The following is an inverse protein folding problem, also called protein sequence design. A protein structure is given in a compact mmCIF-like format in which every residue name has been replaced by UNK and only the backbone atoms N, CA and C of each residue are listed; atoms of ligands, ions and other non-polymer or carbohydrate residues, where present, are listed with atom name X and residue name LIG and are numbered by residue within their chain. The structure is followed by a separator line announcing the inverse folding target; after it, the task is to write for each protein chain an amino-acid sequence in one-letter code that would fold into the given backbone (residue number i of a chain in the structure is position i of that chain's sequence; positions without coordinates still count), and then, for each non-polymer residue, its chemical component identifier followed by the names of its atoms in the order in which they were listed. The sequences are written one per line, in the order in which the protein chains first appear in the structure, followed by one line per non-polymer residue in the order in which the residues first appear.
data_IF_160411359629
#
_entry.id   IF_160411359629
#
_cell.length_a   1.000
_cell.length_b   1.000
_cell.length_c   1.000
_cell.angle_alpha   90.00
_cell.angle_beta   90.00
_cell.angle_gamma   90.00
#
_symmetry.space_group_name_H-M   'P 1'
#
loop_
_entity.id
_entity.type
_entity.pdbx_description
1 polymer ?
#
# COMPACT_ATOMS: atom_id res chain seq x y z
N UNK A 1 6.40 23.92 -49.29
CA UNK A 1 6.99 24.87 -48.28
C UNK A 1 5.92 24.90 -47.34
N UNK A 2 5.89 25.47 -46.09
CA UNK A 2 5.52 25.08 -44.53
C UNK A 2 4.84 24.33 -43.91
N UNK A 3 5.25 24.07 -42.97
CA UNK A 3 5.38 23.24 -41.84
C UNK A 3 3.78 24.03 -41.23
N UNK A 4 3.09 23.35 -40.10
CA UNK A 4 2.67 24.03 -39.18
C UNK A 4 2.50 22.94 -38.06
N UNK A 5 3.41 22.47 -37.15
CA UNK A 5 2.93 22.21 -35.90
C UNK A 5 1.75 22.69 -34.85
N UNK A 6 0.57 21.97 -34.63
CA UNK A 6 -0.69 22.26 -33.66
C UNK A 6 -0.69 21.59 -32.67
N UNK A 7 0.27 21.04 -31.57
CA UNK A 7 0.03 22.08 -30.65
C UNK A 7 -0.54 21.15 -29.53
N UNK A 8 0.05 20.23 -28.84
CA UNK A 8 0.28 19.60 -27.76
C UNK A 8 -0.15 20.74 -26.31
N UNK A 9 -1.50 20.93 -26.55
CA UNK A 9 -1.95 21.50 -25.68
C UNK A 9 -2.39 20.19 -24.16
N UNK A 10 -1.79 20.04 -23.17
CA UNK A 10 -2.30 20.18 -21.57
C UNK A 10 -3.68 19.37 -21.22
N UNK A 11 -3.11 18.09 -21.21
CA UNK A 11 -3.86 17.44 -20.55
C UNK A 11 -3.32 17.02 -19.07
N UNK A 12 -2.82 17.82 -18.33
CA UNK A 12 -2.34 17.30 -16.98
C UNK A 12 -2.88 17.50 -16.35
N UNK A 13 -4.25 18.28 -16.13
CA UNK A 13 -5.20 18.39 -15.18
C UNK A 13 -6.07 17.37 -14.72
N UNK A 14 -6.40 16.39 -15.81
CA UNK A 14 -7.30 15.01 -15.74
C UNK A 14 -6.69 14.18 -14.59
N UNK A 15 -5.27 14.07 -14.35
CA UNK A 15 -3.86 13.01 -13.73
C UNK A 15 -4.17 13.23 -12.38
N UNK A 16 -4.21 14.91 -11.75
CA UNK A 16 -4.17 15.31 -10.58
C UNK A 16 -5.78 14.58 -9.64
N UNK A 17 -6.83 14.70 -10.41
CA UNK A 17 -8.22 14.83 -10.00
C UNK A 17 -8.07 13.33 -9.47
N UNK A 18 -7.85 12.70 -10.07
CA UNK A 18 -7.97 11.01 -10.38
C UNK A 18 -7.36 10.41 -9.16
N UNK A 19 -6.55 11.02 -8.92
CA UNK A 19 -5.52 10.86 -7.80
C UNK A 19 -6.30 11.39 -6.31
N UNK A 20 -6.62 12.10 -6.45
CA UNK A 20 -7.29 12.68 -5.34
C UNK A 20 -8.91 11.45 -4.93
N UNK A 21 -9.46 11.15 -5.71
CA UNK A 21 -10.55 10.58 -5.89
C UNK A 21 -10.32 9.32 -5.15
N UNK A 22 -9.15 8.36 -5.93
CA UNK A 22 -8.78 7.39 -5.09
C UNK A 22 -8.26 7.21 -3.68
N UNK A 23 -8.00 8.42 -2.60
CA UNK A 23 -7.51 8.30 -2.19
C UNK A 23 -8.10 7.79 -0.44
N UNK A 24 -9.32 7.64 -0.95
CA UNK A 24 -10.36 6.65 0.25
C UNK A 24 -10.38 5.22 -0.14
N UNK A 25 -9.92 4.67 -0.74
CA UNK A 25 -9.71 3.55 -1.54
C UNK A 25 -8.43 3.00 -0.80
N UNK A 26 -7.60 3.80 -0.73
CA UNK A 26 -6.15 3.98 -0.57
C UNK A 26 -6.14 3.11 1.38
N UNK A 27 -6.98 4.56 1.73
CA UNK A 27 -7.28 4.54 2.99
C UNK A 27 -7.76 3.41 3.75
N UNK A 28 -9.12 2.48 3.03
CA UNK A 28 -9.72 1.43 2.84
C UNK A 28 -8.45 0.09 2.94
N UNK A 29 -7.77 0.23 1.82
CA UNK A 29 -7.01 -0.95 1.91
C UNK A 29 -5.54 -0.82 2.85
N UNK A 30 -5.24 0.34 3.73
CA UNK A 30 -4.22 0.00 4.43
C UNK A 30 -4.75 -0.26 5.84
N UNK A 31 -6.24 0.14 5.88
CA UNK A 31 -7.09 0.20 7.23
C UNK A 31 -7.15 -2.03 7.11
N UNK A 32 -7.64 -2.44 5.87
CA UNK A 32 -7.27 -3.65 5.96
C UNK A 32 -6.21 -4.73 6.32
N UNK A 33 -5.27 -4.05 5.81
CA UNK A 33 -3.34 -4.55 5.87
C UNK A 33 -3.46 -4.39 7.11
N UNK A 34 -3.18 -3.42 7.70
CA UNK A 34 -3.21 -3.05 9.21
C UNK A 34 -3.73 -4.47 10.20
N UNK A 35 -5.34 -4.38 10.12
CA UNK A 35 -6.16 -5.56 10.60
C UNK A 35 -5.52 -7.14 10.34
N UNK A 36 -5.10 -7.41 8.98
CA UNK A 36 -4.13 -8.42 8.67
C UNK A 36 -2.94 -8.42 9.21
N UNK A 37 -2.36 -7.94 9.62
CA UNK A 37 -0.90 -7.87 10.26
C UNK A 37 -1.20 -8.15 11.74
N UNK A 38 -2.35 -7.10 12.24
CA UNK A 38 -2.29 -7.66 13.28
C UNK A 38 -2.62 -9.16 13.83
N UNK A 39 -3.85 -9.55 12.85
CA UNK A 39 -4.37 -10.97 13.24
C UNK A 39 -3.25 -12.40 12.82
N UNK A 40 -2.11 -11.39 12.38
CA UNK A 40 -0.94 -12.29 12.16
C UNK A 40 -0.12 -12.83 13.05
N UNK A 41 0.20 -11.32 13.69
CA UNK A 41 0.81 -11.19 15.08
C UNK A 41 0.27 -11.63 16.27
N UNK A 42 -0.97 -11.55 16.19
CA UNK A 42 -2.04 -12.06 17.68
C UNK A 42 -1.58 -13.24 18.53
N UNK A 43 -1.69 -14.37 17.58
CA UNK A 43 -1.01 -15.62 17.93
C UNK A 43 0.26 -15.72 17.96
N UNK A 44 0.70 -15.30 18.05
CA UNK A 44 2.41 -14.97 18.26
C UNK A 44 2.71 -14.59 19.38
N UNK A 45 1.54 -13.41 19.94
CA UNK A 45 2.09 -12.77 20.82
C UNK A 45 1.39 -13.54 22.37
N UNK A 46 0.03 -14.45 22.10
CA UNK A 46 -0.53 -15.32 22.86
C UNK A 46 0.85 -16.57 22.99
N UNK A 47 1.13 -16.77 21.99
CA UNK A 47 2.12 -18.12 22.08
C UNK A 47 3.20 -17.94 22.66
N UNK A 48 3.79 -16.74 22.84
CA UNK A 48 4.97 -16.34 23.57
C UNK A 48 4.44 -15.90 25.16
N UNK A 49 3.48 -15.14 25.24
CA UNK A 49 2.79 -14.97 26.25
C UNK A 49 2.61 -15.93 27.19
N UNK A 50 2.46 -17.05 27.32
CA UNK A 50 2.57 -18.57 27.42
C UNK A 50 3.75 -19.81 27.49
N UNK A 51 5.17 -18.64 27.43
CA UNK A 51 6.18 -19.33 27.34
C UNK A 51 6.06 -20.05 26.29
N UNK A 52 5.64 -20.79 25.09
CA UNK A 52 5.67 -21.37 24.01
C UNK A 52 6.16 -20.99 23.13
N UNK A 53 6.97 -21.94 22.47
CA UNK A 53 7.72 -21.79 20.79
C UNK A 53 6.99 -21.58 19.66
N UNK A 54 7.16 -20.65 19.13
CA UNK A 54 6.53 -19.92 17.80
C UNK A 54 6.29 -21.19 16.34
N UNK A 55 5.39 -21.39 16.63
CA UNK A 55 5.71 -22.56 14.83
C UNK A 55 6.44 -21.75 13.84
N UNK A 56 7.30 -22.52 12.82
CA UNK A 56 8.03 -21.18 11.85
C UNK A 56 7.00 -21.53 10.63
N UNK A 57 5.29 -21.93 10.36
CA UNK A 57 4.68 -21.55 9.82
C UNK A 57 3.63 -20.18 10.48
N UNK A 58 3.32 -20.08 11.67
CA UNK A 58 3.22 -19.25 12.46
C UNK A 58 4.18 -17.70 11.88
N UNK A 59 5.65 -17.77 11.79
CA UNK A 59 6.22 -16.82 11.89
C UNK A 59 6.75 -16.62 10.38
N UNK A 60 6.57 -17.53 9.61
CA UNK A 60 6.31 -17.40 8.02
C UNK A 60 5.26 -16.44 7.85
N UNK A 61 3.90 -17.00 7.96
CA UNK A 61 2.77 -16.13 7.75
C UNK A 61 2.46 -14.26 8.50
N UNK A 62 3.09 -15.11 9.48
CA UNK A 62 3.42 -12.89 9.61
C UNK A 62 4.24 -12.23 9.25
N UNK A 63 5.24 -12.98 8.89
CA UNK A 63 6.76 -12.20 7.86
C UNK A 63 5.53 -12.05 6.69
N UNK A 64 5.11 -13.05 5.96
CA UNK A 64 4.53 -12.80 4.84
C UNK A 64 3.15 -11.12 4.47
N UNK A 65 2.69 -10.92 5.71
CA UNK A 65 1.59 -10.24 5.94
C UNK A 65 1.96 -8.36 6.06
N UNK A 66 3.39 -8.52 7.05
CA UNK A 66 4.32 -7.64 7.23
C UNK A 66 4.92 -6.97 5.95
N UNK A 67 5.35 -8.00 4.87
CA UNK A 67 6.07 -7.74 3.90
C UNK A 67 5.09 -6.96 2.55
N UNK A 68 3.62 -7.78 3.08
CA UNK A 68 2.63 -7.46 2.02
C UNK A 68 2.51 -6.09 1.89
N UNK A 69 1.93 -5.65 3.81
CA UNK A 69 1.50 -4.04 4.15
C UNK A 69 2.74 -3.18 3.75
N UNK A 70 4.05 -3.88 3.62
CA UNK A 70 4.93 -2.55 3.42
C UNK A 70 4.99 -2.37 2.21
N UNK A 71 4.95 -3.35 1.26
CA UNK A 71 4.94 -2.76 0.04
C UNK A 71 3.61 -2.25 -0.99
N UNK A 72 2.65 -2.62 0.02
CA UNK A 72 1.63 -1.42 -0.58
C UNK A 72 1.76 -0.22 0.16
N UNK A 73 2.16 0.21 1.18
CA UNK A 73 2.55 1.51 1.59
C UNK A 73 3.78 2.08 0.62
N UNK A 74 4.92 1.23 -0.08
CA UNK A 74 5.50 2.22 -0.73
C UNK A 74 4.85 2.24 -2.26
N UNK A 75 4.39 1.34 -2.87
CA UNK A 75 3.46 2.26 -3.78
C UNK A 75 2.45 3.39 -3.64
N UNK A 76 1.78 3.65 -2.59
CA UNK A 76 0.96 4.28 -1.87
C UNK A 76 2.04 5.37 -1.67
N UNK A 77 3.14 5.90 -1.27
CA UNK A 77 3.90 6.23 -1.31
C UNK A 77 4.89 7.10 -2.78
N UNK A 78 5.15 5.95 -3.24
CA UNK A 78 5.36 6.70 -4.81
C UNK A 78 4.12 6.93 -5.76
N UNK A 79 2.93 6.99 -5.11
CA UNK A 79 1.90 7.54 -5.80
C UNK A 79 2.21 9.44 -5.37
N UNK A 80 1.91 9.47 -4.02
CA UNK A 80 1.99 10.93 -3.36
C UNK A 80 2.95 11.70 -3.48
N UNK A 81 4.07 11.50 -4.00
CA UNK A 81 5.34 11.45 -4.37
C UNK A 81 5.60 11.91 -5.20
N UNK A 82 4.38 11.62 -6.51
CA UNK A 82 3.68 11.91 -7.72
C UNK A 82 3.11 12.94 -8.04
N UNK A 83 2.12 13.46 -7.11
CA UNK A 83 1.52 14.75 -6.63
C UNK A 83 1.37 15.92 -6.38
N UNK A 84 3.11 15.74 -5.45
CA UNK A 84 4.35 17.22 -5.49
C UNK A 84 4.40 17.61 -6.95
#
# INVERSE_FOLDING_TARGET
MSNTKNGRQHKREDSQLTALEQLPSWQREIEAQSQRVAMALTPIAEVLSTKRNVSREMMIHAKTQILKAHLQLDDLKQLLDSME
#
